data_IF_030295494389
#
_entry.id   IF_030295494389
#
_cell.length_a   1.000
_cell.length_b   1.000
_cell.length_c   1.000
_cell.angle_alpha   90.00
_cell.angle_beta   90.00
_cell.angle_gamma   90.00
#
_symmetry.space_group_name_H-M   'P 1'
#
loop_
_entity.id
_entity.type
_entity.pdbx_description
1 polymer ?
#
# COMPACT_ATOMS: atom_id res chain seq x y z
N UNK A 1 -6.62 -13.85 -14.56
CA UNK A 1 -7.65 -13.98 -13.43
C UNK A 1 -6.76 -12.57 -12.32
N UNK A 2 -7.87 -12.05 -11.92
CA UNK A 2 -7.50 -11.15 -10.82
C UNK A 2 -7.36 -11.80 -9.35
N UNK A 3 -5.95 -11.36 -8.47
CA UNK A 3 -6.32 -12.14 -7.43
C UNK A 3 -5.70 -10.75 -6.67
N UNK A 4 -6.05 -10.44 -5.31
CA UNK A 4 -5.97 -9.85 -4.37
C UNK A 4 -5.42 -10.15 -2.99
N UNK A 5 -3.94 -10.06 -2.53
CA UNK A 5 -2.88 -10.27 -1.71
C UNK A 5 -3.29 -9.27 -1.04
N UNK A 6 -3.87 -9.41 0.74
CA UNK A 6 -4.30 -8.31 1.37
C UNK A 6 -2.67 -7.96 2.02
N UNK A 7 -2.48 -6.82 2.48
CA UNK A 7 -1.17 -5.88 3.36
C UNK A 7 -1.42 -5.27 4.27
N UNK A 8 -0.95 -5.23 5.27
CA UNK A 8 -0.54 -4.22 6.62
C UNK A 8 0.68 -3.83 7.13
N UNK A 9 0.28 -1.99 7.28
CA UNK A 9 2.03 -1.64 7.82
C UNK A 9 1.92 -0.70 9.08
N UNK A 10 2.44 -1.29 10.39
CA UNK A 10 2.50 -0.87 11.41
C UNK A 10 3.30 0.46 11.16
N UNK A 11 3.15 1.77 10.90
CA UNK A 11 3.98 2.93 10.47
C UNK A 11 4.56 2.81 12.43
N UNK A 12 5.71 3.68 11.91
CA UNK A 12 6.64 4.08 13.39
C UNK A 12 7.23 5.32 13.01
N UNK A 13 7.29 6.09 14.44
CA UNK A 13 7.75 7.33 14.46
C UNK A 13 8.92 7.72 13.71
N UNK A 14 9.52 8.86 13.03
CA UNK A 14 10.37 9.06 12.19
C UNK A 14 11.24 7.79 11.46
N UNK A 15 10.13 7.12 11.58
CA UNK A 15 11.36 5.89 10.30
C UNK A 15 10.33 5.50 9.24
N UNK A 16 11.15 5.08 7.68
CA UNK A 16 10.02 3.95 7.07
C UNK A 16 9.86 2.18 7.00
N UNK A 17 8.35 2.32 7.32
CA UNK A 17 8.13 1.15 7.23
C UNK A 17 7.64 0.64 6.20
N UNK A 18 8.24 -1.04 5.51
CA UNK A 18 7.56 -1.43 4.57
C UNK A 18 7.08 -2.85 5.32
N UNK A 19 5.94 -3.41 3.91
CA UNK A 19 5.30 -4.80 4.08
C UNK A 19 6.26 -6.03 3.64
N UNK A 20 5.84 -6.92 3.50
CA UNK A 20 6.63 -8.02 3.39
C UNK A 20 6.70 -8.17 1.78
N UNK A 21 5.68 -7.58 0.82
CA UNK A 21 5.58 -7.37 -0.56
C UNK A 21 4.70 -8.54 -1.47
N UNK A 22 4.74 -7.88 -2.32
CA UNK A 22 4.11 -9.22 -3.81
C UNK A 22 5.53 -10.13 -3.91
N UNK A 23 5.58 -11.01 -3.77
CA UNK A 23 6.85 -11.91 -4.97
C UNK A 23 6.29 -12.29 -5.94
N UNK A 24 7.19 -12.13 -7.31
CA UNK A 24 6.74 -12.84 -8.69
C UNK A 24 7.62 -14.03 -8.07
N UNK A 25 7.18 -15.61 -8.55
CA UNK A 25 8.27 -16.84 -8.27
C UNK A 25 8.13 -17.71 -9.60
N UNK A 26 8.93 -18.98 -10.13
CA UNK A 26 8.82 -19.53 -11.38
C UNK A 26 7.26 -20.15 -11.53
N UNK A 27 6.89 -20.03 -10.30
CA UNK A 27 5.37 -21.13 -10.15
C UNK A 27 4.13 -20.19 -10.69
N UNK A 28 4.19 -18.88 -10.45
CA UNK A 28 3.56 -18.10 -10.06
C UNK A 28 4.00 -16.65 -10.62
N UNK A 29 4.11 -16.36 -12.00
CA UNK A 29 4.75 -15.29 -12.41
C UNK A 29 4.10 -14.07 -12.42
N UNK A 30 3.66 -12.85 -11.87
CA UNK A 30 3.25 -11.76 -11.64
C UNK A 30 3.04 -10.46 -12.57
N UNK A 31 1.58 -9.84 -12.53
CA UNK A 31 1.91 -8.92 -13.07
C UNK A 31 0.62 -8.07 -12.04
N UNK A 32 1.79 -6.62 -11.48
CA UNK A 32 0.96 -5.99 -10.59
C UNK A 32 -0.07 -4.84 -11.30
N UNK A 33 -1.06 -4.91 -11.21
CA UNK A 33 -1.84 -4.07 -11.65
C UNK A 33 -2.19 -2.65 -11.23
N UNK A 34 -2.46 -2.89 -9.88
CA UNK A 34 -2.27 -1.61 -8.69
C UNK A 34 -2.33 -1.88 -7.39
N UNK A 35 -2.27 -1.14 -6.19
CA UNK A 35 -2.35 -1.11 -5.03
C UNK A 35 -3.55 -0.70 -4.85
N UNK A 36 -4.51 -1.17 -3.47
CA UNK A 36 -5.15 -0.71 -2.98
C UNK A 36 -4.77 -0.45 -1.72
N UNK A 37 -5.72 0.42 -1.01
CA UNK A 37 -5.08 1.58 0.42
C UNK A 37 -6.11 2.76 1.16
N UNK A 38 -5.76 2.44 1.92
CA UNK A 38 -6.04 3.02 3.06
C UNK A 38 -5.19 3.82 4.15
N UNK A 39 -5.71 4.75 4.99
CA UNK A 39 -4.65 5.03 6.07
C UNK A 39 -5.69 5.21 7.13
N UNK A 40 -5.03 4.98 8.40
CA UNK A 40 -5.43 5.35 9.61
C UNK A 40 -5.95 6.56 9.91
N UNK A 41 -5.46 7.75 9.66
CA UNK A 41 -5.65 8.79 9.98
C UNK A 41 -4.45 9.80 8.95
N UNK A 42 -4.73 10.88 9.23
CA UNK A 42 -3.59 11.74 8.44
C UNK A 42 -2.46 12.04 9.73
N UNK A 43 -1.07 12.60 9.07
CA UNK A 43 -0.58 13.03 9.88
C UNK A 43 0.95 13.66 9.22
N UNK A 44 0.82 14.28 7.55
CA UNK A 44 1.95 14.68 6.62
C UNK A 44 2.53 13.43 6.53
N UNK A 45 2.69 11.89 6.59
CA UNK A 45 3.47 11.15 6.22
C UNK A 45 3.27 10.60 4.95
N UNK A 46 4.46 10.09 4.41
CA UNK A 46 4.22 9.63 3.02
C UNK A 46 4.26 7.82 2.54
N UNK A 47 3.03 7.53 1.57
CA UNK A 47 2.75 6.40 1.15
C UNK A 47 3.89 6.64 0.21
N UNK A 48 4.30 4.42 0.09
CA UNK A 48 5.58 5.13 -0.58
C UNK A 48 5.44 3.38 -1.17
N UNK A 49 5.98 3.20 -2.98
CA UNK A 49 6.27 1.88 -3.30
C UNK A 49 7.75 1.66 -4.04
N UNK A 50 7.70 0.48 -3.64
CA UNK A 50 9.12 -0.02 -4.23
C UNK A 50 8.81 -0.90 -4.86
N UNK A 51 9.96 -1.00 -6.55
CA UNK A 51 9.64 -2.45 -7.12
C UNK A 51 11.42 -2.33 -7.14
N UNK A 52 11.88 -3.80 -6.23
CA UNK A 52 13.13 -3.98 -5.15
C UNK A 52 13.44 -2.46 -4.69
N UNK A 53 14.68 -1.74 -5.22
CA UNK A 53 15.07 -0.75 -4.94
C UNK A 53 14.43 0.52 -5.48
N UNK A 54 14.11 0.61 -6.47
CA UNK A 54 13.48 1.83 -7.22
C UNK A 54 12.20 1.92 -6.67
N UNK A 55 11.84 3.45 -6.08
CA UNK A 55 10.96 4.20 -5.74
C UNK A 55 9.89 4.26 -7.09
N UNK A 56 8.82 3.78 -6.61
CA UNK A 56 7.24 3.65 -7.99
C UNK A 56 6.50 4.72 -7.78
N UNK A 57 6.32 4.48 -6.34
CA UNK A 57 5.46 6.26 -6.32
C UNK A 57 6.04 6.77 -4.79
N UNK A 58 5.74 8.46 -4.12
CA UNK A 58 5.88 8.51 -3.19
C UNK A 58 4.33 9.59 -2.99
N UNK A 59 3.40 9.42 -2.58
CA UNK A 59 2.40 10.50 -2.22
C UNK A 59 2.06 10.37 -0.83
N UNK A 60 1.64 11.47 -0.64
CA UNK A 60 1.13 12.45 0.82
C UNK A 60 0.09 11.70 1.09
N UNK A 61 -0.34 11.05 2.39
CA UNK A 61 -1.13 10.47 3.51
C UNK A 61 -2.93 11.13 2.82
N UNK A 62 -2.55 12.46 2.96
CA UNK A 62 -4.04 13.33 2.52
C UNK A 62 -4.47 13.13 1.17
N UNK A 63 -3.95 12.15 0.52
CA UNK A 63 -4.29 12.16 -0.92
C UNK A 63 -5.34 10.76 -0.82
N UNK A 64 -5.44 10.04 0.41
CA UNK A 64 -5.90 8.46 0.85
C UNK A 64 -6.92 8.83 1.88
N UNK A 65 -7.92 8.31 1.19
CA UNK A 65 -9.32 8.23 2.00
C UNK A 65 -8.58 7.79 3.15
N UNK A 66 -9.46 8.18 4.81
CA UNK A 66 -9.32 7.47 5.91
C UNK A 66 -10.56 7.29 6.85
N UNK A 67 -10.68 6.29 7.29
CA UNK A 67 -12.46 6.07 7.89
C UNK A 67 -11.83 6.61 9.53
N UNK A 68 -11.11 7.53 10.01
CA UNK A 68 -10.78 8.70 10.99
C UNK A 68 -11.74 9.45 11.08
N UNK A 69 -12.35 9.79 11.95
CA UNK A 69 -13.51 10.89 11.93
C UNK A 69 -12.29 12.39 12.74
N UNK A 70 -12.62 13.39 12.30
CA UNK A 70 -11.27 14.52 12.98
C UNK A 70 -11.96 14.65 14.36
N UNK A 71 -12.45 14.59 15.56
CA UNK A 71 -13.16 14.44 16.34
C UNK A 71 -14.31 13.91 17.33
N UNK A 72 -14.79 12.44 16.59
CA UNK A 72 -15.73 11.60 16.94
C UNK A 72 -14.85 10.82 17.66
N UNK A 73 -15.42 9.77 18.83
CA UNK A 73 -14.71 8.59 19.15
C UNK A 73 -15.53 7.44 18.88
N UNK A 74 -16.58 7.25 17.85
CA UNK A 74 -16.70 6.90 17.27
C UNK A 74 -15.79 6.60 15.17
N UNK A 75 -15.79 5.43 15.52
CA UNK A 75 -14.77 5.69 13.88
C UNK A 75 -16.03 5.40 12.70
N UNK A 76 -16.17 5.73 11.66
CA UNK A 76 -17.01 6.38 10.76
C UNK A 76 -16.34 5.21 9.91
N UNK A 77 -16.51 4.18 9.62
CA UNK A 77 -16.36 3.27 8.23
C UNK A 77 -17.24 4.00 6.80
N UNK A 78 -16.37 4.16 5.76
CA UNK A 78 -17.21 4.50 4.89
C UNK A 78 -17.33 3.34 4.27
N UNK A 79 -18.27 2.54 3.54
CA UNK A 79 -18.42 1.32 3.25
C UNK A 79 -17.83 1.24 1.72
N UNK A 80 -18.23 2.50 1.12
CA UNK A 80 -17.52 2.66 -0.46
C UNK A 80 -16.17 3.39 -0.96
N UNK A 81 -15.16 3.73 -0.30
CA UNK A 81 -13.84 4.16 -0.30
C UNK A 81 -12.98 3.05 -0.57
N UNK A 82 -12.45 3.03 -1.87
CA UNK A 82 -11.49 2.26 -2.74
C UNK A 82 -10.47 3.49 -3.33
N UNK A 83 -9.09 3.46 -2.67
CA UNK A 83 -8.31 4.16 -3.28
C UNK A 83 -7.12 2.87 -4.05
N UNK A 84 -7.23 3.59 -5.21
CA UNK A 84 -6.46 2.54 -6.11
C UNK A 84 -5.43 2.76 -6.65
N UNK A 85 -3.99 3.17 -6.42
CA UNK A 85 -2.79 3.51 -6.73
C UNK A 85 -2.31 2.64 -8.39
N UNK A 86 -2.66 2.94 -9.43
CA UNK A 86 -1.81 2.24 -10.75
C UNK A 86 -1.06 2.21 -10.50
N UNK A 87 -0.33 1.12 -11.07
CA UNK A 87 1.08 -0.02 -11.04
C UNK A 87 1.49 0.09 -12.39
N UNK A 88 1.02 -0.81 -12.78
CA UNK A 88 0.66 -1.19 -14.40
C UNK A 88 2.23 -1.98 -14.29
N UNK A 89 2.67 -3.13 -13.35
CA UNK A 89 4.09 -3.59 -14.21
C UNK A 89 4.30 -5.04 -13.87
N UNK A 90 4.57 -5.71 -15.24
CA UNK A 90 5.22 -6.47 -14.90
C UNK A 90 6.51 -7.31 -14.04
N UNK A 91 6.12 -8.25 -13.08
CA UNK A 91 7.22 -8.60 -12.07
C UNK A 91 8.30 -9.74 -12.84
N UNK A 92 9.13 -9.44 -13.02
CA UNK A 92 10.15 -10.66 -13.40
C UNK A 92 9.83 -11.61 -12.67
N UNK A 93 10.58 -13.22 -12.93
CA UNK A 93 10.37 -14.15 -11.77
C UNK A 93 11.75 -13.76 -10.56
N UNK A 94 11.49 -14.04 -9.30
CA UNK A 94 12.41 -13.14 -8.02
C UNK A 94 12.26 -12.10 -8.05
N UNK A 95 11.64 -11.16 -8.13
CA UNK A 95 11.66 -9.65 -7.83
C UNK A 95 9.96 -9.39 -6.94
N UNK A 96 10.33 -8.37 -6.08
CA UNK A 96 9.33 -8.09 -5.23
C UNK A 96 9.04 -6.78 -5.47
N UNK A 97 7.50 -6.21 -5.19
CA UNK A 97 6.94 -4.95 -4.88
C UNK A 97 6.86 -4.98 -3.51
N UNK A 98 6.48 -3.58 -2.94
CA UNK A 98 6.78 -3.75 -1.58
C UNK A 98 5.58 -2.51 -1.88
N UNK A 99 5.28 -2.25 -0.52
CA UNK A 99 4.84 -1.05 -0.26
C UNK A 99 4.45 -1.03 1.31
N UNK A 100 4.78 0.77 1.56
CA UNK A 100 4.61 0.97 2.76
C UNK A 100 4.67 2.62 3.11
N UNK A 101 4.93 2.67 4.25
CA UNK A 101 4.71 4.40 4.70
C UNK A 101 6.24 5.08 5.60
N UNK A 102 6.47 6.08 5.29
CA UNK A 102 7.40 7.02 5.69
C UNK A 102 6.55 7.68 6.73
N UNK A 103 6.93 7.87 8.18
CA UNK A 103 6.02 8.44 9.12
C UNK A 103 7.37 9.52 9.87
N UNK A 104 6.50 10.77 9.79
CA UNK A 104 7.33 11.88 10.45
C UNK A 104 6.76 11.72 12.30
N UNK A 105 6.85 12.51 12.97
CA UNK A 105 6.88 12.41 14.36
C UNK A 105 5.70 11.46 14.56
N UNK A 106 4.14 11.50 14.24
CA UNK A 106 3.21 10.98 14.49
C UNK A 106 3.28 9.54 13.20
N UNK A 107 3.24 8.45 14.20
CA UNK A 107 3.07 7.36 13.06
C UNK A 107 1.46 7.29 13.05
N UNK A 108 1.35 6.92 11.69
CA UNK A 108 -0.26 6.09 11.15
C UNK A 108 0.11 4.77 10.43
N UNK A 109 -0.65 4.22 10.04
CA UNK A 109 -1.03 2.67 9.54
C UNK A 109 -1.52 2.81 8.48
N UNK A 110 -1.01 2.09 7.41
CA UNK A 110 -1.57 1.39 6.49
C UNK A 110 -2.09 0.05 5.89
N UNK A 111 -3.25 0.12 5.32
CA UNK A 111 -3.85 -1.34 5.28
C UNK A 111 -3.96 -1.41 3.54
N UNK A 112 -4.50 -2.71 2.80
CA UNK A 112 -4.66 -2.66 1.74
C UNK A 112 -4.69 -3.93 0.89
N UNK A 113 -4.33 -4.03 0.00
CA UNK A 113 -3.72 -5.54 -1.13
C UNK A 113 -3.76 -4.81 -2.32
N UNK A 114 -2.41 -5.93 -3.42
CA UNK A 114 -1.95 -5.62 -4.10
C UNK A 114 -3.16 -6.16 -5.05
N UNK A 115 -3.76 -5.52 -5.99
CA UNK A 115 -4.61 -6.33 -6.93
C UNK A 115 -3.39 -6.99 -8.25
N UNK A 116 -3.41 -7.75 -8.59
CA UNK A 116 -2.70 -8.60 -9.37
C UNK A 116 -3.08 -9.91 -10.60
N UNK A 117 -2.71 -10.01 -11.43
CA UNK A 117 -2.53 -11.14 -12.16
C UNK A 117 -1.37 -12.07 -12.42
N UNK A 118 -1.98 -13.53 -12.63
CA UNK A 118 -0.85 -14.65 -12.85
C UNK A 118 -0.88 -14.82 -14.25
N UNK A 119 0.71 -14.49 -15.07
CA UNK A 119 0.89 -14.28 -16.13
C UNK A 119 1.70 -15.50 -16.61
N UNK A 120 1.28 -16.28 -18.02
CA UNK A 120 2.19 -17.59 -18.50
C UNK A 120 3.74 -16.63 -18.99
#
# INVERSE_FOLDING_TARGET
>A
MVFFKYFSVSGQANKEKLDDGLQSTAAEKKRLISVLIQVDGYANNKIVGYHETTKVFEIPDSLIDTPANTGSTNQQYSFNRLNEIPVGIDMPVGTTFKVGIVCGATAKNITGAYMYEVIE
#
